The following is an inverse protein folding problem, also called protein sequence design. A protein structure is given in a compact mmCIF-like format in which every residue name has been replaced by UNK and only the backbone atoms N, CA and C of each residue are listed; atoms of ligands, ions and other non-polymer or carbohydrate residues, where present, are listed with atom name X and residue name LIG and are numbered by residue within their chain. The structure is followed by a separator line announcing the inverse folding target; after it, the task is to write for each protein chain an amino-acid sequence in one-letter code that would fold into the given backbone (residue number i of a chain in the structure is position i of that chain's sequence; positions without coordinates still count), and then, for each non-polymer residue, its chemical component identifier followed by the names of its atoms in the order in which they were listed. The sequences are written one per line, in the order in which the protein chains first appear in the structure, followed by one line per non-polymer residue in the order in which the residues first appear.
data_IF_781514075142
#
_entry.id   IF_781514075142
#
_cell.length_a   1.000
_cell.length_b   1.000
_cell.length_c   1.000
_cell.angle_alpha   90.00
_cell.angle_beta   90.00
_cell.angle_gamma   90.00
#
_symmetry.space_group_name_H-M   'P 1'
#
loop_
_entity.id
_entity.type
_entity.pdbx_description
1 polymer ?
#
# COMPACT_ATOMS: atom_id res chain seq x y z
N UNK A 1 -29.39 14.30 24.53
CA UNK A 1 -28.44 14.51 25.35
C UNK A 1 -27.41 15.63 25.46
N UNK A 2 -27.11 16.25 26.08
CA UNK A 2 -26.36 18.00 26.50
C UNK A 2 -24.82 17.64 25.64
N UNK A 3 -24.27 17.82 24.93
CA UNK A 3 -22.94 18.23 24.67
C UNK A 3 -22.13 19.73 25.88
N UNK A 4 -21.40 19.10 26.15
CA UNK A 4 -20.81 20.54 27.05
C UNK A 4 -19.59 20.85 26.77
N UNK A 5 -19.79 22.32 25.93
CA UNK A 5 -18.67 23.06 25.85
C UNK A 5 -17.38 23.35 26.69
N UNK A 6 -16.48 22.73 26.53
CA UNK A 6 -15.14 23.48 27.35
C UNK A 6 -14.73 24.64 26.76
N UNK A 7 -14.69 25.67 27.33
CA UNK A 7 -14.33 27.36 27.30
C UNK A 7 -12.60 27.12 27.08
N UNK A 8 -11.84 27.52 26.52
CA UNK A 8 -10.68 27.85 26.26
C UNK A 8 -10.28 29.29 26.10
N UNK A 9 -9.91 29.37 27.52
CA UNK A 9 -9.19 30.87 27.81
C UNK A 9 -7.95 31.67 26.64
N UNK A 10 -7.93 32.20 25.73
CA UNK A 10 -7.41 33.09 25.30
C UNK A 10 -6.11 33.66 25.75
N UNK A 11 -4.39 33.36 26.34
CA UNK A 11 -3.66 34.24 26.58
C UNK A 11 -3.11 34.95 25.65
N UNK A 12 -3.19 36.33 25.20
CA UNK A 12 -2.49 36.60 24.03
C UNK A 12 -1.07 37.35 24.32
N UNK A 13 -0.14 36.62 23.78
CA UNK A 13 1.25 37.33 23.89
C UNK A 13 1.79 37.29 22.28
N UNK A 14 2.11 38.09 21.99
CA UNK A 14 2.29 38.40 20.59
C UNK A 14 3.94 37.77 20.06
N UNK A 15 4.10 37.72 18.62
CA UNK A 15 5.53 36.76 18.39
C UNK A 15 5.38 36.78 16.77
N UNK A 16 5.43 37.60 16.10
CA UNK A 16 5.39 37.74 14.57
C UNK A 16 6.82 36.49 14.23
N UNK A 17 6.17 35.32 13.65
CA UNK A 17 7.13 34.72 12.78
C UNK A 17 6.19 34.03 11.99
N UNK A 18 5.53 34.33 10.67
CA UNK A 18 4.53 33.78 10.51
C UNK A 18 5.38 32.15 9.64
N UNK A 19 4.39 30.82 9.82
CA UNK A 19 4.95 29.68 9.41
C UNK A 19 4.41 29.51 7.91
N UNK A 20 5.50 29.56 6.96
CA UNK A 20 4.72 29.47 5.32
C UNK A 20 3.86 28.21 5.75
N UNK A 21 2.88 27.85 5.62
CA UNK A 21 1.82 26.88 5.52
C UNK A 21 1.42 26.72 4.18
N UNK A 22 2.35 25.60 3.32
CA UNK A 22 2.40 25.32 2.17
C UNK A 22 0.63 24.63 2.41
N UNK A 23 -0.40 25.00 1.98
CA UNK A 23 -1.54 24.88 1.58
C UNK A 23 -1.72 24.50 0.01
N UNK A 24 -0.91 23.66 -1.04
CA UNK A 24 -1.23 23.66 -2.28
C UNK A 24 -2.59 23.15 -1.94
N UNK A 25 -3.22 24.63 -3.00
CA UNK A 25 -4.75 23.93 -3.49
C UNK A 25 -4.74 22.70 -4.19
N UNK A 26 -5.67 21.61 -3.56
CA UNK A 26 -6.09 20.63 -4.21
C UNK A 26 -7.04 20.99 -5.68
N UNK A 27 -6.53 21.77 -6.92
CA UNK A 27 -6.85 21.87 -7.72
C UNK A 27 -7.14 20.60 -8.55
N UNK A 28 -6.64 19.48 -8.21
CA UNK A 28 -6.89 18.41 -9.15
C UNK A 28 -8.18 17.71 -7.90
N UNK A 29 -9.23 18.24 -7.75
CA UNK A 29 -10.35 18.02 -7.39
C UNK A 29 -11.55 18.03 -8.18
N UNK A 30 -11.44 19.39 -8.77
CA UNK A 30 -12.30 20.28 -9.12
C UNK A 30 -12.88 19.92 -10.78
N UNK A 31 -11.93 19.76 -11.65
CA UNK A 31 -11.87 18.53 -12.83
C UNK A 31 -13.04 17.41 -12.87
N UNK A 32 -13.08 16.67 -11.80
CA UNK A 32 -13.48 15.13 -12.03
C UNK A 32 -14.71 14.67 -11.34
N UNK A 33 -15.08 16.02 -10.22
CA UNK A 33 -16.29 15.61 -9.34
C UNK A 33 -17.36 16.47 -10.06
N UNK A 34 -17.89 16.08 -11.29
CA UNK A 34 -19.04 16.41 -11.18
C UNK A 34 -20.70 15.37 -11.58
N UNK A 35 -21.48 15.00 -10.68
CA UNK A 35 -21.71 13.75 -10.36
C UNK A 35 -22.86 13.55 -11.92
N UNK A 36 -22.57 13.14 -12.79
CA UNK A 36 -23.31 11.97 -13.89
C UNK A 36 -24.00 10.92 -13.44
N UNK A 37 -25.42 11.29 -12.77
CA UNK A 37 -26.76 10.71 -12.52
C UNK A 37 -27.13 10.39 -14.21
N UNK A 38 -26.92 9.30 -13.85
CA UNK A 38 -27.85 8.41 -15.58
C UNK A 38 -27.63 9.00 -16.84
N UNK A 39 -26.88 7.63 -17.01
CA UNK A 39 -26.99 7.31 -18.82
C UNK A 39 -25.99 6.81 -19.02
N UNK A 40 -25.95 5.73 -19.03
CA UNK A 40 -24.70 4.44 -20.41
C UNK A 40 -24.72 4.16 -21.57
N UNK A 41 -24.35 4.78 -22.51
CA UNK A 41 -24.75 5.27 -23.70
C UNK A 41 -23.55 3.15 -24.44
N UNK A 42 -23.95 2.62 -25.05
CA UNK A 42 -23.13 1.37 -25.80
C UNK A 42 -22.33 2.06 -26.13
N UNK A 43 -20.97 1.11 -25.68
CA UNK A 43 -19.21 1.39 -25.86
C UNK A 43 -18.78 0.82 -27.18
N UNK A 44 -18.79 2.06 -28.77
CA UNK A 44 -18.84 1.15 -29.97
C UNK A 44 -16.81 1.44 -29.58
N UNK A 45 -16.60 0.22 -30.08
CA UNK A 45 -14.87 0.16 -30.01
C UNK A 45 -14.35 0.50 -31.62
N UNK A 46 -12.75 1.26 -30.86
CA UNK A 46 -12.52 2.13 -32.38
C UNK A 46 -11.43 0.69 -32.79
N UNK A 47 -11.27 0.90 -33.95
CA UNK A 47 -10.50 -0.24 -35.00
C UNK A 47 -9.39 0.66 -34.45
N UNK A 48 -7.93 -0.72 -33.92
CA UNK A 48 -6.87 0.14 -33.59
C UNK A 48 -5.94 -0.47 -35.02
N UNK A 49 -5.15 0.78 -35.34
CA UNK A 49 -4.18 1.28 -36.26
C UNK A 49 -3.65 0.14 -35.80
N UNK A 50 -2.74 -0.80 -37.11
CA UNK A 50 -1.44 -1.45 -36.80
C UNK A 50 -0.40 -1.01 -36.99
N UNK A 51 0.23 0.28 -36.77
CA UNK A 51 1.20 0.88 -37.14
C UNK A 51 2.06 1.13 -35.42
N UNK A 52 2.16 0.29 -34.68
CA UNK A 52 2.74 0.34 -33.66
C UNK A 52 4.05 -1.12 -33.25
N UNK A 53 5.58 -0.92 -33.16
CA UNK A 53 6.38 -2.06 -33.15
C UNK A 53 7.38 -1.56 -31.87
N UNK A 54 7.18 -0.99 -30.99
CA UNK A 54 7.56 -0.29 -30.26
C UNK A 54 7.19 -1.13 -28.59
N UNK A 55 5.92 -1.48 -28.08
CA UNK A 55 5.56 -2.12 -26.64
C UNK A 55 5.60 -3.20 -26.30
N UNK A 56 6.64 -3.75 -27.49
CA UNK A 56 6.51 -5.47 -27.05
C UNK A 56 7.82 -5.56 -26.48
N UNK A 57 8.68 -4.85 -25.59
CA UNK A 57 10.10 -4.69 -25.50
C UNK A 57 9.63 -4.66 -23.90
N UNK A 58 9.14 -3.94 -23.15
CA UNK A 58 8.90 -3.28 -22.11
C UNK A 58 8.13 -4.21 -21.02
N UNK A 59 8.71 -5.24 -21.24
CA UNK A 59 8.47 -6.86 -20.20
C UNK A 59 9.48 -7.53 -20.21
N UNK A 60 10.74 -7.24 -21.03
CA UNK A 60 11.50 -8.40 -20.90
C UNK A 60 12.41 -8.34 -20.02
N UNK A 61 12.61 -6.86 -19.83
CA UNK A 61 13.86 -5.61 -18.68
C UNK A 61 14.10 -6.18 -17.45
N UNK A 62 12.54 -6.20 -17.15
CA UNK A 62 11.83 -6.47 -15.56
C UNK A 62 12.26 -7.98 -15.25
N UNK A 63 12.16 -8.60 -16.09
CA UNK A 63 12.39 -10.66 -15.84
C UNK A 63 14.03 -10.22 -15.88
N UNK A 64 14.90 -9.76 -16.81
CA UNK A 64 16.31 -10.01 -16.36
C UNK A 64 16.92 -8.74 -15.03
N UNK A 65 15.97 -8.15 -14.60
CA UNK A 65 16.56 -6.95 -13.79
C UNK A 65 17.80 -5.81 -14.59
N UNK A 66 17.21 -5.74 -15.42
CA UNK A 66 18.16 -4.51 -16.24
C UNK A 66 17.80 -3.27 -15.95
N UNK A 67 16.91 -3.33 -14.85
CA UNK A 67 15.53 -1.49 -14.87
C UNK A 67 16.79 -0.83 -14.17
N UNK A 68 18.10 -0.80 -13.56
CA UNK A 68 18.76 0.46 -13.00
C UNK A 68 20.10 0.67 -13.76
N UNK A 69 20.52 2.02 -13.97
CA UNK A 69 21.67 2.29 -14.83
C UNK A 69 22.58 1.61 -14.14
N UNK A 70 24.20 1.71 -14.51
CA UNK A 70 25.34 1.02 -14.51
C UNK A 70 25.79 1.37 -13.02
N UNK A 71 25.60 0.74 -11.99
CA UNK A 71 26.18 1.31 -10.97
C UNK A 71 27.70 0.60 -10.61
N UNK A 72 28.47 1.59 -9.73
CA UNK A 72 29.56 1.37 -9.79
C UNK A 72 30.47 0.02 -9.63
N UNK A 73 31.03 -0.70 -9.74
CA UNK A 73 31.44 -1.98 -8.89
C UNK A 73 32.02 -1.56 -7.49
N UNK A 74 32.55 0.05 -7.33
CA UNK A 74 32.80 0.47 -6.03
C UNK A 74 31.65 0.80 -5.20
N UNK A 75 30.89 1.26 -6.02
CA UNK A 75 29.62 1.26 -4.96
C UNK A 75 28.61 -0.34 -4.55
N UNK A 76 28.57 -0.74 -5.71
CA UNK A 76 27.94 -2.22 -5.24
C UNK A 76 28.60 -2.96 -4.19
N UNK A 77 29.84 -2.83 -4.18
CA UNK A 77 30.80 -3.57 -3.32
C UNK A 77 30.73 -2.89 -2.19
N UNK A 78 30.35 -1.54 -1.65
CA UNK A 78 30.38 -0.67 -0.57
C UNK A 78 28.75 -1.04 -0.82
N UNK A 79 27.69 -1.12 -1.08
CA UNK A 79 26.46 -1.66 -0.70
C UNK A 79 26.70 -2.93 0.17
N UNK A 80 26.86 -4.09 -0.98
CA UNK A 80 26.97 -5.18 0.06
C UNK A 80 27.66 -5.50 1.16
N UNK A 81 28.54 -4.77 1.01
CA UNK A 81 29.53 -4.74 2.39
C UNK A 81 28.44 -4.24 4.06
N UNK A 82 27.86 -2.85 3.60
CA UNK A 82 26.55 -2.32 4.46
C UNK A 82 25.53 -3.08 4.80
N UNK A 83 24.85 -4.19 3.75
CA UNK A 83 24.13 -4.71 4.23
C UNK A 83 24.60 -6.31 5.29
N UNK A 84 25.52 -6.81 4.87
CA UNK A 84 26.03 -7.82 5.32
C UNK A 84 26.79 -7.46 7.01
N UNK A 85 27.23 -6.23 7.02
CA UNK A 85 26.88 -5.16 8.52
C UNK A 85 25.80 -5.24 8.92
N UNK A 86 24.40 -4.87 8.77
CA UNK A 86 22.98 -4.99 9.09
C UNK A 86 22.71 -5.97 9.51
N UNK A 87 22.81 -7.33 8.46
CA UNK A 87 22.97 -8.83 8.57
C UNK A 87 23.21 -9.15 10.03
N UNK A 88 24.16 -8.74 10.65
CA UNK A 88 25.07 -8.95 11.40
C UNK A 88 24.61 -7.91 12.99
N UNK A 89 23.76 -7.31 12.60
CA UNK A 89 22.99 -6.19 13.83
C UNK A 89 24.04 -4.91 13.88
N UNK A 90 24.94 -5.06 13.11
CA UNK A 90 25.94 -3.97 13.25
C UNK A 90 25.19 -2.62 12.21
N UNK A 91 24.35 -1.58 12.72
CA UNK A 91 23.64 -0.91 11.81
C UNK A 91 25.07 0.62 11.82
N UNK A 92 25.41 0.78 13.20
CA UNK A 92 26.74 1.90 13.33
C UNK A 92 27.32 1.68 12.31
N UNK A 93 28.02 0.66 12.10
CA UNK A 93 29.29 0.05 11.29
C UNK A 93 28.69 0.11 9.74
N UNK A 94 27.74 0.09 9.98
CA UNK A 94 26.75 -0.55 8.28
C UNK A 94 26.91 0.92 7.56
N UNK A 95 26.96 2.29 8.37
CA UNK A 95 26.14 3.50 7.90
C UNK A 95 27.43 3.82 6.98
N UNK A 96 28.73 3.93 7.39
CA UNK A 96 29.37 4.90 6.51
C UNK A 96 29.69 4.18 4.88
N UNK A 97 29.90 2.88 4.71
CA UNK A 97 29.78 1.74 3.58
C UNK A 97 28.21 2.62 2.97
N UNK A 98 27.48 2.51 3.31
CA UNK A 98 26.17 3.46 2.80
C UNK A 98 26.23 4.80 2.51
N UNK A 99 26.88 5.78 2.90
CA UNK A 99 27.43 6.34 2.58
C UNK A 99 27.96 7.10 1.17
N UNK A 100 29.28 5.92 1.69
CA UNK A 100 30.19 5.67 0.29
C UNK A 100 29.51 5.39 -1.52
N UNK A 101 28.57 3.95 -1.11
CA UNK A 101 28.04 3.75 -2.01
C UNK A 101 27.03 4.97 -2.45
N UNK A 102 26.50 5.49 -1.97
CA UNK A 102 25.42 7.03 -2.31
C UNK A 102 26.66 7.84 -3.34
N UNK A 103 27.74 7.96 -2.97
CA UNK A 103 28.49 8.95 -3.85
C UNK A 103 28.22 8.62 -4.72
N UNK A 104 27.78 7.36 -5.82
CA UNK A 104 27.45 7.05 -6.92
C UNK A 104 26.00 7.24 -7.25
N UNK A 105 25.51 8.36 -7.88
CA UNK A 105 24.05 8.72 -8.21
C UNK A 105 23.38 7.57 -8.47
N UNK A 106 23.80 6.86 -9.14
CA UNK A 106 22.91 5.61 -9.89
C UNK A 106 22.85 4.31 -8.96
N UNK A 107 23.06 4.41 -7.47
CA UNK A 107 22.98 3.54 -6.59
C UNK A 107 21.79 3.77 -5.62
N UNK A 108 21.19 3.76 -5.97
CA UNK A 108 19.58 4.26 -5.00
C UNK A 108 19.26 3.01 -3.94
N UNK A 109 19.75 1.86 -3.98
CA UNK A 109 19.59 1.32 -3.33
C UNK A 109 20.33 1.27 -1.83
N UNK A 110 21.35 1.82 -1.73
CA UNK A 110 22.28 2.82 -0.64
C UNK A 110 21.48 3.63 0.10
N UNK A 111 21.37 4.77 -0.64
CA UNK A 111 20.00 5.06 -0.30
C UNK A 111 18.64 5.20 1.04
N UNK A 112 18.24 3.71 0.14
CA UNK A 112 17.10 3.02 0.71
C UNK A 112 17.33 2.02 1.88
N UNK A 113 19.06 2.00 2.52
CA UNK A 113 19.32 0.97 3.38
C UNK A 113 19.85 2.13 4.70
N UNK A 114 19.71 3.55 4.60
CA UNK A 114 20.45 4.21 5.57
C UNK A 114 18.96 4.98 6.32
N UNK A 115 18.10 4.54 5.83
CA UNK A 115 16.29 5.43 6.29
C UNK A 115 16.44 6.35 7.26
N UNK A 116 17.29 7.41 6.98
CA UNK A 116 17.93 8.87 7.75
C UNK A 116 16.97 9.43 6.62
N UNK A 117 15.73 9.70 7.49
CA UNK A 117 14.97 11.20 6.39
C UNK A 117 15.90 12.34 5.94
N UNK A 118 16.62 12.49 6.87
CA UNK A 118 17.57 13.58 6.00
C UNK A 118 18.44 13.60 5.00
N UNK A 119 18.85 12.50 5.04
CA UNK A 119 19.41 11.94 3.85
C UNK A 119 18.85 11.79 2.67
N UNK A 120 17.21 10.83 2.65
CA UNK A 120 16.75 10.45 1.78
C UNK A 120 16.03 12.00 1.18
N UNK A 121 15.76 13.15 1.79
CA UNK A 121 15.42 14.07 1.60
C UNK A 121 16.16 14.91 0.49
N UNK A 122 17.86 14.90 0.61
CA UNK A 122 19.06 15.51 0.19
C UNK A 122 18.86 14.61 -0.97
N UNK A 123 19.10 13.75 -1.00
CA UNK A 123 19.07 12.67 -2.71
C UNK A 123 17.63 12.63 -3.21
N UNK A 124 16.73 12.70 -2.61
CA UNK A 124 15.39 13.01 -3.53
C UNK A 124 15.54 14.59 -4.14
N UNK A 125 16.32 15.47 -3.64
CA UNK A 125 16.35 17.10 -4.70
C UNK A 125 17.42 16.49 -5.64
N UNK A 126 18.98 16.29 -5.50
CA UNK A 126 19.62 15.57 -6.32
C UNK A 126 19.00 14.58 -6.90
N UNK A 127 18.57 13.52 -7.00
CA UNK A 127 17.96 12.72 -8.18
C UNK A 127 16.80 13.44 -9.16
N UNK A 128 16.17 14.45 -8.25
CA UNK A 128 15.23 15.25 -9.42
C UNK A 128 15.85 16.09 -9.61
N UNK A 129 16.79 16.86 -9.72
CA UNK A 129 17.64 17.50 -10.69
C UNK A 129 18.71 16.83 -11.50
N UNK A 130 19.17 15.51 -11.50
CA UNK A 130 20.17 14.76 -12.09
C UNK A 130 19.13 14.17 -13.42
N UNK A 131 17.55 13.61 -13.15
CA UNK A 131 16.67 13.71 -13.76
C UNK A 131 15.84 15.39 -14.91
N UNK A 132 15.85 15.87 -14.20
CA UNK A 132 15.71 17.36 -15.44
C UNK A 132 16.87 17.20 -16.11
N UNK A 133 18.25 17.58 -16.09
CA UNK A 133 19.45 17.50 -16.90
C UNK A 133 19.26 16.17 -17.93
N UNK A 134 18.78 15.07 -17.97
CA UNK A 134 18.76 14.37 -18.53
C UNK A 134 17.62 13.85 -19.28
N UNK A 135 16.45 14.49 -18.79
CA UNK A 135 15.42 14.47 -19.48
C UNK A 135 14.63 15.53 -19.87
N UNK A 136 14.85 16.69 -19.01
CA UNK A 136 14.48 18.33 -19.38
C UNK A 136 14.04 18.41 -18.07
N UNK A 137 13.82 19.88 -17.93
CA UNK A 137 13.48 20.62 -17.32
C UNK A 137 11.81 20.08 -16.59
N UNK A 138 11.23 19.99 -17.67
CA UNK A 138 9.29 19.57 -17.53
C UNK A 138 9.52 18.24 -17.51
N UNK A 139 10.32 17.39 -17.28
CA UNK A 139 10.00 15.60 -16.87
C UNK A 139 9.21 15.00 -15.63
N UNK A 140 8.61 15.91 -14.90
CA UNK A 140 8.03 15.71 -13.82
C UNK A 140 6.41 16.59 -14.16
N UNK A 141 6.18 16.98 -15.34
CA UNK A 141 5.08 18.19 -15.54
C UNK A 141 4.33 17.22 -16.30
N UNK A 142 2.98 17.00 -16.21
CA UNK A 142 1.65 16.68 -17.38
C UNK A 142 1.88 16.61 -18.33
N UNK A 143 2.34 17.84 -19.04
CA UNK A 143 2.54 18.10 -20.11
C UNK A 143 3.79 17.70 -20.98
N UNK A 144 4.60 16.90 -20.26
CA UNK A 144 5.72 16.53 -21.15
C UNK A 144 5.76 15.00 -21.99
N UNK A 145 5.89 15.10 -22.90
CA UNK A 145 5.50 14.31 -23.92
C UNK A 145 5.98 12.91 -23.39
N UNK A 146 6.85 12.43 -22.36
CA UNK A 146 7.48 11.33 -21.95
C UNK A 146 7.06 11.49 -20.57
N UNK A 147 6.92 12.31 -19.29
CA UNK A 147 6.46 13.09 -18.25
C UNK A 147 5.34 12.13 -18.03
N UNK A 148 4.97 12.38 -16.65
CA UNK A 148 3.26 11.94 -15.87
C UNK A 148 2.45 12.06 -16.89
N UNK A 149 1.78 11.19 -17.01
CA UNK A 149 1.70 9.72 -16.39
C UNK A 149 2.42 8.48 -16.62
N UNK A 150 3.29 8.75 -17.85
CA UNK A 150 3.71 7.30 -18.55
C UNK A 150 5.54 7.27 -18.08
N UNK A 151 5.65 8.11 -17.31
CA UNK A 151 7.32 8.12 -16.81
C UNK A 151 7.60 6.68 -16.08
N UNK A 152 6.86 5.31 -15.64
CA UNK A 152 7.07 4.16 -15.13
C UNK A 152 7.95 3.48 -16.27
N UNK A 153 7.50 3.56 -17.79
CA UNK A 153 8.17 3.08 -19.41
C UNK A 153 9.73 3.46 -19.32
N UNK A 154 10.29 5.01 -18.43
CA UNK A 154 11.09 5.66 -18.55
C UNK A 154 12.04 5.18 -17.60
N UNK A 155 13.27 3.78 -17.90
CA UNK A 155 14.32 3.21 -16.95
C UNK A 155 14.77 4.20 -15.58
N UNK A 156 14.96 5.63 -16.34
CA UNK A 156 16.00 6.25 -15.89
C UNK A 156 15.33 6.91 -14.22
N UNK A 157 13.81 6.96 -14.61
CA UNK A 157 12.82 7.52 -13.35
C UNK A 157 12.61 6.37 -12.25
N UNK A 158 12.90 5.14 -12.65
CA UNK A 158 12.10 3.96 -11.45
C UNK A 158 13.26 4.47 -10.26
N UNK A 159 14.21 4.59 -9.99
CA UNK A 159 15.40 4.19 -9.21
C UNK A 159 15.11 5.63 -8.18
N UNK A 160 14.71 6.77 -8.44
CA UNK A 160 13.51 8.46 -7.74
C UNK A 160 12.38 7.37 -7.47
N UNK A 161 11.49 6.95 -8.32
CA UNK A 161 10.16 6.45 -7.50
C UNK A 161 10.14 5.28 -6.68
N UNK A 162 11.45 4.67 -6.39
CA UNK A 162 11.84 3.71 -5.47
C UNK A 162 12.43 4.32 -4.06
N UNK A 163 13.27 5.56 -4.71
CA UNK A 163 14.03 6.77 -3.28
C UNK A 163 12.75 7.21 -2.83
N UNK A 164 11.92 7.37 -3.60
CA UNK A 164 10.13 8.25 -2.90
C UNK A 164 9.25 7.64 -1.96
N UNK A 165 9.35 6.12 -2.33
CA UNK A 165 9.02 5.36 -1.75
C UNK A 165 9.32 5.23 -0.45
N UNK A 166 10.85 4.44 -0.26
CA UNK A 166 11.32 4.40 0.50
C UNK A 166 11.37 5.97 1.78
N UNK A 167 11.05 6.98 1.27
CA UNK A 167 10.79 8.27 1.48
C UNK A 167 9.30 7.99 2.40
N UNK A 168 8.37 7.80 1.68
CA UNK A 168 7.36 7.45 2.59
C UNK A 168 6.81 6.44 3.83
N UNK A 169 7.52 5.33 3.16
CA UNK A 169 8.27 4.53 4.76
C UNK A 169 8.91 5.19 6.20
N UNK A 170 10.06 5.83 5.33
CA UNK A 170 10.78 6.43 6.55
C UNK A 170 10.07 7.77 7.33
N UNK A 171 8.71 8.46 6.71
CA UNK A 171 7.92 9.45 7.00
C UNK A 171 7.08 8.85 8.40
N UNK A 172 5.95 7.11 7.15
CA UNK A 172 5.41 6.65 8.54
C UNK A 172 5.64 6.58 9.54
N UNK A 173 7.01 5.81 9.54
CA UNK A 173 7.67 5.19 11.03
C UNK A 173 8.71 6.68 11.81
N UNK A 174 8.08 7.56 11.09
CA UNK A 174 8.20 9.00 11.96
C UNK A 174 7.59 9.86 12.30
N UNK A 175 6.23 8.95 11.41
CA UNK A 175 4.96 9.59 12.19
C UNK A 175 4.85 11.22 11.59
N UNK A 176 5.31 11.25 10.65
CA UNK A 176 5.19 12.18 9.72
C UNK A 176 4.36 11.95 8.56
N UNK A 177 3.14 12.02 8.98
CA UNK A 177 1.94 11.46 7.99
C UNK A 177 1.73 12.51 7.13
N UNK A 178 1.26 13.88 6.95
CA UNK A 178 1.51 14.78 5.92
C UNK A 178 2.76 14.97 4.48
N UNK A 179 3.69 14.48 5.02
CA UNK A 179 5.21 14.83 3.98
C UNK A 179 4.67 12.71 3.56
N UNK A 180 4.45 12.07 4.34
CA UNK A 180 4.28 10.78 3.61
C UNK A 180 3.44 10.67 2.24
N UNK A 181 1.57 11.75 2.94
CA UNK A 181 0.52 11.77 1.86
C UNK A 181 1.51 12.97 0.97
N UNK A 182 1.87 13.73 1.31
CA UNK A 182 2.45 14.52 -0.12
C UNK A 182 3.49 13.59 -0.77
N UNK A 183 4.54 13.10 -0.47
CA UNK A 183 5.43 11.81 -0.95
C UNK A 183 4.54 11.06 -1.98
N UNK A 184 3.86 10.50 -1.24
CA UNK A 184 3.19 9.20 -2.15
C UNK A 184 1.70 10.40 -3.22
N UNK A 185 1.12 11.04 -2.76
CA UNK A 185 0.61 11.82 -4.02
C UNK A 185 1.65 11.99 -5.29
N UNK A 186 2.87 11.93 -5.16
CA UNK A 186 4.28 12.49 -5.83
C UNK A 186 4.19 10.99 -6.53
N UNK A 187 4.28 10.40 -5.79
CA UNK A 187 4.32 8.76 -6.88
C UNK A 187 3.37 8.49 -7.45
N UNK A 188 1.90 8.68 -6.89
CA UNK A 188 1.08 8.45 -7.78
C UNK A 188 0.68 9.42 -9.08
N UNK A 189 1.35 10.60 -9.07
CA UNK A 189 0.72 11.61 -10.15
C UNK A 189 2.43 10.88 -11.02
N UNK A 190 3.69 10.74 -10.79
CA UNK A 190 3.94 10.37 -11.84
C UNK A 190 3.78 8.81 -12.54
N UNK A 191 3.66 7.71 -10.98
CA UNK A 191 3.55 6.34 -11.59
C UNK A 191 1.43 6.10 -11.74
N UNK A 192 0.63 6.96 -12.86
CA UNK A 192 -0.56 6.90 -12.35
C UNK A 192 -1.19 5.45 -12.43
N UNK A 193 -0.37 4.57 -13.55
CA UNK A 193 -1.12 2.71 -13.40
C UNK A 193 -0.61 2.73 -11.88
N UNK A 194 0.08 3.07 -10.96
CA UNK A 194 0.68 2.80 -9.98
C UNK A 194 1.15 1.17 -9.49
N UNK A 195 2.16 1.36 -10.76
CA UNK A 195 2.59 0.08 -10.33
C UNK A 195 3.11 -0.27 -9.24
N UNK A 196 3.88 0.63 -8.17
CA UNK A 196 4.40 0.72 -6.97
C UNK A 196 3.41 0.11 -5.57
N UNK A 197 2.08 -0.27 -6.10
CA UNK A 197 1.09 -1.00 -5.19
C UNK A 197 1.05 0.86 -4.32
N UNK A 198 1.25 1.74 -4.08
CA UNK A 198 1.02 2.97 -3.32
C UNK A 198 -0.50 3.38 -2.91
N UNK A 199 -1.32 3.24 -4.44
CA UNK A 199 -3.00 3.86 -3.69
C UNK A 199 -3.30 2.75 -2.36
N UNK A 200 -2.35 1.76 -2.06
CA UNK A 200 -2.92 0.76 -1.13
C UNK A 200 -3.06 1.59 0.29
N UNK A 201 -1.58 2.17 0.36
CA UNK A 201 -1.25 3.18 1.61
C UNK A 201 -1.86 4.71 1.38
N UNK A 202 -2.10 5.17 0.17
CA UNK A 202 -3.19 6.56 0.18
C UNK A 202 -4.60 6.70 1.54
N UNK A 203 -5.12 5.73 1.66
CA UNK A 203 -6.53 5.49 2.18
C UNK A 203 -5.79 6.41 3.55
N UNK A 204 -5.14 5.07 4.26
CA UNK A 204 -4.59 4.76 5.84
C UNK A 204 -4.04 6.07 6.13
N UNK A 205 -2.89 6.15 4.96
CA UNK A 205 -2.24 7.74 5.44
C UNK A 205 -3.00 8.63 5.68
N UNK A 206 -4.15 8.58 4.93
CA UNK A 206 -4.80 10.41 4.88
C UNK A 206 -5.81 10.06 6.00
N UNK A 207 -6.01 9.15 6.87
CA UNK A 207 -6.30 8.76 7.99
C UNK A 207 -5.82 9.31 9.17
N UNK A 208 -4.66 8.85 8.98
CA UNK A 208 -3.28 9.42 10.03
C UNK A 208 -3.35 10.87 9.93
N UNK A 209 -3.55 11.39 8.78
CA UNK A 209 -3.10 12.89 8.33
C UNK A 209 -4.11 13.74 9.36
N UNK A 210 -5.18 12.87 9.85
CA UNK A 210 -6.80 13.36 9.91
C UNK A 210 -7.56 14.46 9.11
N UNK A 211 -7.42 13.01 7.70
CA UNK A 211 -8.34 13.80 6.65
C UNK A 211 -9.13 12.50 6.51
N UNK A 212 -9.67 12.24 6.86
CA UNK A 212 -11.12 11.10 6.76
C UNK A 212 -11.93 11.35 5.08
N UNK A 213 -12.36 13.03 4.99
CA UNK A 213 -13.24 13.00 3.85
C UNK A 213 -12.34 12.75 2.53
N UNK A 214 -10.83 12.92 2.58
CA UNK A 214 -10.25 12.85 1.26
C UNK A 214 -9.96 11.50 1.08
N UNK A 215 -9.62 10.15 2.48
CA UNK A 215 -9.22 9.44 2.28
C UNK A 215 -11.05 8.11 1.84
N UNK A 216 -11.86 8.90 2.18
CA UNK A 216 -13.06 9.13 1.26
C UNK A 216 -13.15 8.40 -0.27
N UNK A 217 -12.32 9.77 -0.67
CA UNK A 217 -12.69 9.99 -2.23
C UNK A 217 -11.40 9.25 -2.71
N UNK A 218 -10.70 8.27 -1.82
CA UNK A 218 -9.45 7.69 -2.34
C UNK A 218 -10.05 6.22 -3.58
N UNK A 219 -11.57 5.94 -3.12
CA UNK A 219 -12.16 5.09 -3.53
C UNK A 219 -12.47 4.92 -5.45
N UNK A 220 -12.50 6.03 -5.57
CA UNK A 220 -12.57 6.25 -6.85
C UNK A 220 -11.59 6.21 -7.75
N UNK A 221 -10.14 5.80 -7.31
CA UNK A 221 -9.03 5.74 -8.36
C UNK A 221 -8.61 3.60 -7.73
N UNK A 222 -9.21 3.09 -7.81
CA UNK A 222 -8.87 1.78 -7.37
C UNK A 222 -8.15 1.93 -5.36
N UNK A 223 -8.60 2.67 -4.42
CA UNK A 223 -7.98 2.52 -3.53
C UNK A 223 -8.73 1.17 -2.84
N UNK A 224 -8.16 0.71 -1.72
CA UNK A 224 -8.76 -0.38 -1.17
C UNK A 224 -10.41 0.07 -0.28
N UNK A 225 -11.11 -0.40 -0.63
CA UNK A 225 -12.43 -0.11 0.07
C UNK A 225 -12.56 -0.11 1.51
N UNK A 226 -11.66 -1.05 1.92
CA UNK A 226 -11.48 -0.97 3.64
C UNK A 226 -10.84 0.82 3.84
N UNK A 227 -10.24 1.66 3.52
CA UNK A 227 -10.43 2.95 4.10
C UNK A 227 -11.33 3.65 3.38
N UNK A 228 -11.83 3.31 2.91
CA UNK A 228 -13.14 4.42 2.46
C UNK A 228 -14.53 3.98 3.61
N UNK A 229 -14.54 2.34 4.00
CA UNK A 229 -15.02 2.03 5.42
C UNK A 229 -14.63 3.20 6.01
N UNK A 230 -13.50 2.55 6.62
CA UNK A 230 -13.03 3.76 8.21
C UNK A 230 -13.19 4.90 7.64
N UNK A 231 -13.25 5.69 6.41
CA UNK A 231 -13.38 7.29 6.75
C UNK A 231 -14.90 7.38 6.44
N UNK A 232 -15.77 6.75 5.67
CA UNK A 232 -16.85 7.04 6.57
C UNK A 232 -17.60 6.63 8.02
N UNK A 233 -16.60 5.86 8.43
CA UNK A 233 -17.02 5.48 9.86
C UNK A 233 -16.66 6.81 10.78
N UNK A 234 -14.85 6.98 10.68
CA UNK A 234 -14.39 8.25 10.82
C UNK A 234 -15.14 9.42 11.16
N UNK A 235 -16.47 10.17 9.98
CA UNK A 235 -16.96 10.99 9.47
C UNK A 235 -18.12 10.71 10.33
N UNK A 236 -18.69 9.87 10.15
CA UNK A 236 -20.44 9.56 10.80
C UNK A 236 -20.52 8.01 11.24
N UNK A 237 -19.77 7.43 12.44
CA UNK A 237 -19.62 6.70 12.84
C UNK A 237 -20.66 5.08 12.46
N UNK A 238 -21.33 4.88 12.87
CA UNK A 238 -22.27 3.68 12.31
C UNK A 238 -23.29 3.72 11.58
N UNK A 239 -22.89 4.83 10.26
CA UNK A 239 -23.64 5.44 8.95
C UNK A 239 -24.22 4.07 8.01
N UNK A 240 -25.35 4.55 7.77
CA UNK A 240 -25.57 3.66 6.08
C UNK A 240 -24.65 3.51 5.20
N UNK A 241 -23.89 5.02 4.96
CA UNK A 241 -22.34 5.22 3.96
C UNK A 241 -21.25 4.39 4.67
N UNK A 242 -20.77 4.16 5.92
CA UNK A 242 -20.20 3.44 6.67
C UNK A 242 -20.18 1.53 6.50
N UNK A 243 -21.81 1.25 6.59
CA UNK A 243 -22.23 -0.13 6.19
C UNK A 243 -22.12 -0.85 4.73
N UNK A 244 -22.08 0.41 3.87
CA UNK A 244 -22.45 -0.04 2.70
C UNK A 244 -20.72 -0.42 2.02
N UNK A 245 -20.03 0.50 2.08
CA UNK A 245 -18.56 0.09 2.34
C UNK A 245 -18.05 -0.83 2.68
N UNK A 246 -18.33 -0.93 3.96
CA UNK A 246 -18.01 -2.15 4.75
C UNK A 246 -18.22 -3.62 4.24
N UNK A 247 -19.71 -3.64 3.49
CA UNK A 247 -20.21 -4.51 3.02
C UNK A 247 -20.01 -5.23 1.57
N UNK A 248 -19.50 -3.81 0.63
CA UNK A 248 -18.56 -4.34 -0.30
C UNK A 248 -16.91 -5.08 0.11
N UNK A 249 -16.43 -4.20 0.85
CA UNK A 249 -15.03 -4.54 1.52
C UNK A 249 -14.95 -6.34 2.20
N UNK A 250 -16.21 -6.73 2.44
CA UNK A 250 -16.38 -8.18 3.11
C UNK A 250 -15.86 -8.96 2.06
N UNK A 251 -16.24 -8.88 0.65
CA UNK A 251 -16.13 -9.47 -0.27
C UNK A 251 -14.65 -10.28 -0.47
N UNK A 252 -13.94 -8.85 -0.09
CA UNK A 252 -12.25 -9.33 -0.09
C UNK A 252 -12.13 -9.91 1.15
N UNK A 253 -12.45 -10.71 2.18
CA UNK A 253 -12.21 -10.82 3.74
C UNK A 253 -10.82 -10.77 4.20
N UNK A 254 -10.09 -11.03 3.89
CA UNK A 254 -8.39 -11.05 4.42
C UNK A 254 -8.33 -10.24 5.73
N UNK A 255 -8.34 -8.86 5.38
CA UNK A 255 -8.37 -7.55 6.01
C UNK A 255 -9.39 -7.52 7.86
N UNK A 256 -10.52 -8.31 7.15
CA UNK A 256 -11.69 -7.92 8.37
C UNK A 256 -11.58 -9.10 9.37
N UNK A 257 -10.98 -10.59 8.27
CA UNK A 257 -11.12 -11.51 9.44
C UNK A 257 -9.65 -11.67 10.16
N UNK A 258 -8.32 -10.85 9.89
CA UNK A 258 -7.58 -9.89 10.71
C UNK A 258 -7.91 -9.65 11.70
N UNK A 259 -8.54 -8.04 11.46
CA UNK A 259 -9.36 -7.24 12.55
C UNK A 259 -10.17 -8.07 13.55
N UNK A 260 -11.25 -8.76 13.17
CA UNK A 260 -11.91 -9.58 14.34
C UNK A 260 -11.56 -10.33 15.14
N UNK A 261 -10.31 -11.04 14.31
CA UNK A 261 -9.71 -11.99 15.23
C UNK A 261 -8.49 -11.48 16.03
N UNK A 262 -8.63 -9.96 15.99
CA UNK A 262 -7.32 -9.04 16.80
C UNK A 262 -6.08 -9.44 16.78
N UNK A 263 -6.04 -10.21 15.76
CA UNK A 263 -4.26 -10.33 15.09
C UNK A 263 -3.64 -9.23 15.60
N UNK A 264 -2.46 -9.51 16.23
CA UNK A 264 -1.11 -8.39 16.82
C UNK A 264 -0.43 -8.42 15.33
N UNK A 265 0.08 -7.47 14.89
CA UNK A 265 0.81 -7.75 13.34
C UNK A 265 2.13 -7.81 14.07
N UNK A 266 2.80 -8.94 12.46
CA UNK A 266 4.24 -8.67 13.05
C UNK A 266 4.98 -7.46 12.80
N UNK A 267 6.15 -7.35 13.46
CA UNK A 267 6.77 -5.67 13.34
C UNK A 267 7.86 -5.88 11.88
N UNK A 268 7.86 -7.06 11.63
CA UNK A 268 8.86 -7.73 10.51
C UNK A 268 8.34 -7.04 8.89
N UNK A 269 9.13 -5.41 9.00
CA UNK A 269 8.23 -5.32 7.37
C UNK A 269 9.09 -6.36 6.45
N UNK A 270 8.49 -7.21 5.82
CA UNK A 270 9.08 -7.92 4.94
C UNK A 270 8.41 -7.73 3.53
N UNK A 271 9.35 -7.00 2.76
CA UNK A 271 9.11 -6.17 1.44
C UNK A 271 9.19 -6.52 -0.07
N UNK A 272 10.08 -7.90 0.52
CA UNK A 272 10.16 -8.29 -1.15
C UNK A 272 9.58 -9.45 -1.73
N UNK A 273 8.54 -10.02 -1.38
CA UNK A 273 7.84 -10.33 -2.55
C UNK A 273 6.74 -10.01 -3.70
N UNK A 274 6.96 -10.15 -4.74
CA UNK A 274 5.88 -9.55 -6.05
C UNK A 274 4.48 -9.58 -5.54
N UNK A 275 4.20 -8.17 -5.92
CA UNK A 275 2.79 -7.66 -5.44
C UNK A 275 1.83 -7.84 -6.76
N UNK A 276 1.12 -8.84 -6.10
CA UNK A 276 -0.60 -9.22 -6.74
C UNK A 276 -1.72 -7.99 -6.50
N UNK A 277 -1.94 -6.97 -7.65
CA UNK A 277 -2.65 -6.46 -7.31
C UNK A 277 -4.14 -6.78 -6.34
N UNK A 278 -4.29 -6.27 -5.67
CA UNK A 278 -5.46 -6.45 -4.58
C UNK A 278 -5.27 -8.00 -3.78
N UNK A 279 -4.20 -8.14 -3.84
CA UNK A 279 -3.54 -9.67 -3.10
C UNK A 279 -3.36 -9.49 -1.42
N UNK A 280 -3.12 -10.85 -0.66
CA UNK A 280 -2.56 -10.56 0.40
C UNK A 280 -1.26 -9.50 0.79
N UNK A 281 -0.68 -9.03 0.17
CA UNK A 281 0.60 -8.27 0.17
C UNK A 281 -0.51 -6.93 0.44
N UNK A 282 -1.70 -6.34 -0.15
CA UNK A 282 -2.02 -5.09 -0.36
C UNK A 282 -3.37 -5.29 1.04
N UNK A 283 -3.50 -6.37 1.46
CA UNK A 283 -4.21 -6.20 2.15
C UNK A 283 -3.37 -6.17 3.77
N UNK A 284 -2.35 -6.81 3.71
CA UNK A 284 -1.39 -6.90 4.88
C UNK A 284 -0.68 -5.39 4.71
N UNK A 285 -0.50 -4.63 4.12
CA UNK A 285 0.01 -2.80 3.82
C UNK A 285 -0.92 -2.09 4.55
N UNK A 286 -2.27 -2.24 4.01
CA UNK A 286 -3.25 -1.56 4.56
C UNK A 286 -3.39 -1.94 6.24
N UNK A 287 -3.54 -3.31 6.50
CA UNK A 287 -3.73 -3.31 7.78
C UNK A 287 -2.28 -2.63 8.55
N UNK A 288 -1.14 -3.01 7.79
CA UNK A 288 0.15 -2.50 8.71
C UNK A 288 0.08 -1.18 8.92
N UNK A 289 -0.52 -0.25 8.17
CA UNK A 289 -1.00 1.21 8.34
C UNK A 289 -2.21 1.77 9.15
N UNK A 290 -3.42 0.65 9.17
CA UNK A 290 -4.70 1.05 9.28
C UNK A 290 -5.01 0.36 10.83
N UNK A 291 -4.41 -0.60 11.27
CA UNK A 291 -4.47 -1.45 12.58
C UNK A 291 -4.90 -1.05 13.64
N UNK A 292 -4.43 0.41 14.02
CA UNK A 292 -4.53 1.32 15.30
C UNK A 292 -5.91 1.76 15.39
N UNK A 293 -6.81 2.06 13.88
CA UNK A 293 -8.03 2.84 13.58
C UNK A 293 -9.10 1.52 13.86
N UNK A 294 -8.85 0.30 13.33
CA UNK A 294 -9.76 -0.70 13.44
C UNK A 294 -9.39 -1.30 15.09
N UNK A 295 -8.94 -1.53 15.75
CA UNK A 295 -8.20 -1.62 16.81
C UNK A 295 -9.03 -0.62 17.85
N UNK A 296 -9.56 0.66 17.52
CA UNK A 296 -10.79 1.27 18.65
C UNK A 296 -11.65 0.23 18.45
N UNK A 297 -11.99 0.73 20.14
CA UNK A 297 -13.50 -0.19 20.37
C UNK A 297 -14.40 -0.03 20.21
N UNK A 298 -14.94 1.10 19.20
CA UNK A 298 -15.64 1.69 18.62
C UNK A 298 -15.88 0.76 17.17
N UNK A 299 -14.73 1.34 16.32
CA UNK A 299 -14.86 0.45 14.96
C UNK A 299 -14.23 -0.76 15.10
N UNK A 300 -13.46 -1.58 15.89
CA UNK A 300 -13.84 -2.62 16.13
C UNK A 300 -15.38 -3.49 16.44
N UNK A 301 -16.09 -2.84 17.47
CA UNK A 301 -17.11 -3.60 17.63
C UNK A 301 -18.17 -3.33 17.18
N UNK A 302 -18.25 -2.48 16.20
CA UNK A 302 -19.18 -2.23 14.58
C UNK A 302 -18.77 -2.69 13.46
N UNK A 303 -17.39 -3.27 13.36
CA UNK A 303 -17.61 -4.12 11.99
C UNK A 303 -17.62 -5.67 13.09
N UNK A 304 -17.24 -6.42 14.24
CA UNK A 304 -17.60 -7.39 14.79
C UNK A 304 -19.23 -7.54 14.90
N UNK A 305 -19.87 -7.00 15.16
CA UNK A 305 -21.29 -7.38 14.95
C UNK A 305 -22.27 -7.02 14.52
N UNK A 306 -21.41 -6.65 13.03
CA UNK A 306 -22.33 -6.61 11.58
C UNK A 306 -22.41 -8.01 10.77
N UNK A 307 -24.02 -8.32 11.06
CA UNK A 307 -24.33 -9.47 10.64
C UNK A 307 -23.79 -9.86 9.17
N UNK A 308 -23.93 -8.86 8.29
CA UNK A 308 -23.30 -9.12 6.97
C UNK A 308 -21.72 -9.66 6.83
N UNK A 309 -20.99 -9.12 7.79
CA UNK A 309 -19.78 -9.11 7.92
C UNK A 309 -19.44 -10.29 8.42
N UNK A 310 -20.07 -11.25 9.53
CA UNK A 310 -20.17 -12.25 10.12
C UNK A 310 -20.40 -13.59 9.16
N UNK A 311 -21.07 -13.53 8.34
CA UNK A 311 -21.71 -14.19 7.80
C UNK A 311 -20.51 -14.78 6.48
N UNK A 312 -19.88 -13.53 6.21
CA UNK A 312 -18.61 -13.76 5.56
C UNK A 312 -17.38 -14.16 6.10
N UNK A 313 -17.49 -13.60 7.36
CA UNK A 313 -15.77 -14.09 7.82
C UNK A 313 -15.79 -14.93 8.24
N UNK A 314 -16.80 -15.58 8.82
CA UNK A 314 -17.05 -17.13 9.71
C UNK A 314 -17.15 -18.30 8.61
N UNK A 315 -16.37 -19.14 8.63
CA UNK A 315 -16.18 -20.11 7.35
C UNK A 315 -16.97 -21.48 7.91
N UNK A 316 -17.36 -22.24 6.63
CA UNK A 316 -17.82 -23.67 7.42
C UNK A 316 -17.22 -24.90 6.66
N UNK A 317 -16.92 -25.69 7.82
CA UNK A 317 -15.93 -26.35 7.77
C UNK A 317 -15.66 -27.45 6.30
N UNK A 318 -14.31 -27.66 6.50
CA UNK A 318 -13.70 -27.94 4.97
C UNK A 318 -14.57 -29.77 5.00
N UNK A 319 -14.70 -30.49 5.62
CA UNK A 319 -15.34 -32.03 5.95
C UNK A 319 -17.34 -31.52 5.30
N UNK A 320 -17.58 -31.92 3.87
CA UNK A 320 -19.18 -31.79 3.80
C UNK A 320 -19.67 -32.25 4.40
N UNK A 321 -19.51 -32.91 5.14
CA UNK A 321 -20.43 -33.79 6.39
C UNK A 321 -21.06 -33.13 7.29
N UNK A 322 -20.26 -32.28 8.06
CA UNK A 322 -19.88 -32.00 9.22
C UNK A 322 -20.72 -30.42 9.31
N UNK A 323 -20.58 -29.27 8.44
CA UNK A 323 -21.65 -28.25 8.07
C UNK A 323 -21.71 -27.78 9.30
N UNK A 324 -20.89 -27.60 10.40
CA UNK A 324 -20.82 -26.86 11.01
C UNK A 324 -19.92 -25.43 10.69
N UNK A 325 -20.93 -24.18 11.43
CA UNK A 325 -20.45 -22.85 11.06
C UNK A 325 -18.90 -22.73 12.11
N UNK A 326 -18.02 -21.51 11.82
CA UNK A 326 -16.95 -21.08 12.78
C UNK A 326 -18.08 -20.24 14.04
N UNK A 327 -17.94 -20.28 14.99
CA UNK A 327 -18.64 -19.17 15.95
C UNK A 327 -17.88 -18.17 16.08
N UNK A 328 -16.37 -18.44 16.08
CA UNK A 328 -15.31 -17.21 15.99
C UNK A 328 -14.64 -17.31 14.93
N UNK A 329 -13.96 -15.95 14.61
CA UNK A 329 -12.98 -16.23 13.51
C UNK A 329 -11.81 -16.89 13.13
N UNK A 330 -11.29 -17.49 12.85
CA UNK A 330 -10.08 -18.25 12.87
C UNK A 330 -10.17 -19.36 14.19
N UNK A 331 -11.41 -20.07 14.58
CA UNK A 331 -11.43 -20.77 15.81
C UNK A 331 -11.05 -22.35 15.40
N UNK A 332 -10.82 -22.63 13.35
CA UNK A 332 -10.72 -23.69 13.04
C UNK A 332 -9.07 -24.26 12.81
N UNK A 333 -8.68 -25.30 12.60
CA UNK A 333 -7.73 -26.17 12.26
C UNK A 333 -7.70 -25.62 10.57
N UNK A 334 -6.35 -24.93 10.33
CA UNK A 334 -5.60 -24.87 8.68
C UNK A 334 -5.70 -26.29 8.46
N UNK A 335 -5.51 -27.16 7.37
CA UNK A 335 -4.57 -27.70 6.60
C UNK A 335 -3.03 -27.36 6.52
N UNK A 336 -2.18 -28.39 7.63
CA UNK A 336 -0.44 -27.93 7.19
C UNK A 336 -0.53 -28.21 5.71
N UNK A 337 -0.90 -28.67 5.25
CA UNK A 337 -0.36 -28.97 3.42
C UNK A 337 -0.81 -27.91 3.38
N UNK A 338 -1.95 -27.47 2.60
CA UNK A 338 -2.00 -26.14 1.45
C UNK A 338 -2.18 -24.83 1.95
N UNK A 339 -2.48 -25.21 3.52
CA UNK A 339 -3.42 -24.00 4.34
C UNK A 339 -4.65 -23.50 3.67
N UNK A 340 -5.32 -23.92 2.64
CA UNK A 340 -6.43 -23.56 1.91
C UNK A 340 -8.09 -24.17 2.72
N UNK A 341 -7.36 -24.80 3.09
CA UNK A 341 -8.80 -25.95 4.10
C UNK A 341 -9.18 -25.60 5.46
N UNK A 342 -10.04 -25.18 5.43
CA UNK A 342 -10.15 -25.71 7.68
C UNK A 342 -11.08 -26.11 7.88
N UNK A 343 -11.04 -26.86 9.46
CA UNK A 343 -11.68 -28.14 9.70
C UNK A 343 -11.79 -27.72 11.50
N UNK A 344 -13.21 -27.96 11.40
CA UNK A 344 -13.41 -27.81 13.24
C UNK A 344 -12.98 -29.06 13.82
N UNK A 345 -11.85 -29.63 13.77
CA UNK A 345 -11.51 -30.77 14.20
C UNK A 345 -10.68 -31.50 13.14
N UNK A 346 -9.57 -32.50 13.82
CA UNK A 346 -8.59 -33.19 13.58
C UNK A 346 -9.56 -34.51 12.91
N UNK A 347 -10.71 -35.04 13.68
CA UNK A 347 -11.64 -35.91 13.01
C UNK A 347 -11.94 -36.08 11.97
N UNK A 348 -12.81 -34.32 11.40
CA UNK A 348 -13.33 -33.64 10.34
C UNK A 348 -11.83 -34.32 9.06
N UNK A 349 -10.81 -33.54 9.87
CA UNK A 349 -9.94 -33.51 8.80
C UNK A 349 -9.32 -34.50 8.31
N UNK A 350 -9.02 -36.02 9.60
CA UNK A 350 -9.15 -37.21 8.74
C UNK A 350 -9.94 -38.20 8.48
N UNK A 351 -11.24 -37.96 8.17
CA UNK A 351 -12.33 -38.35 7.27
C UNK A 351 -12.54 -37.73 5.90
N UNK A 352 -12.43 -36.21 6.01
CA UNK A 352 -12.09 -35.90 4.10
C UNK A 352 -10.82 -35.77 3.95
N UNK A 353 -9.56 -36.41 4.41
CA UNK A 353 -8.31 -35.93 3.82
C UNK A 353 -8.25 -37.17 2.60
N UNK A 354 -9.06 -38.42 2.09
CA UNK A 354 -9.11 -39.28 0.74
C UNK A 354 -9.49 -38.13 0.01
N UNK A 355 -10.52 -37.54 -0.12
CA UNK A 355 -10.85 -36.83 -1.47
C UNK A 355 -9.95 -35.50 -1.36
N UNK A 356 -9.09 -34.85 -0.12
CA UNK A 356 -8.71 -33.47 -0.24
C UNK A 356 -7.39 -34.02 -0.62
N UNK A 357 -6.95 -35.03 -1.11
CA UNK A 357 -5.46 -35.01 -0.29
C UNK A 357 -4.47 -34.42 -2.06
N UNK A 358 -5.41 -34.86 -2.95
CA UNK A 358 -4.31 -34.74 -4.37
C UNK A 358 -4.98 -33.45 -4.33
N UNK A 359 -6.23 -32.35 -4.02
CA UNK A 359 -6.02 -30.73 -4.32
C UNK A 359 -5.16 -30.25 -3.70
N UNK A 360 -4.87 -30.70 -1.86
CA UNK A 360 -3.85 -30.36 -1.28
C UNK A 360 -2.36 -30.25 -2.17
N UNK A 361 -2.19 -31.26 -2.63
CA UNK A 361 -0.79 -31.62 -3.81
C UNK A 361 -0.90 -30.59 -4.54
N UNK A 362 -1.86 -30.12 -5.15
CA UNK A 362 -1.96 -29.34 -6.49
C UNK A 362 -1.71 -28.21 -5.75
N UNK A 363 -1.92 -27.72 -4.96
CA UNK A 363 -1.76 -26.11 -4.36
C UNK A 363 -0.70 -26.12 -3.56
N UNK A 364 -0.04 -27.21 -3.31
CA UNK A 364 1.30 -27.16 -2.75
C UNK A 364 2.28 -26.62 -4.10
N UNK A 365 2.28 -27.36 -5.02
CA UNK A 365 3.17 -27.07 -6.70
C UNK A 365 3.18 -25.85 -6.99
N UNK A 366 1.61 -25.47 -6.90
CA UNK A 366 1.34 -24.04 -7.31
C UNK A 366 2.09 -23.23 -5.89
N UNK A 367 1.98 -23.33 -5.17
CA UNK A 367 2.83 -22.58 -4.14
C UNK A 367 4.36 -22.47 -4.53
N UNK A 368 4.81 -23.59 -4.46
CA UNK A 368 6.16 -24.01 -4.79
C UNK A 368 6.93 -23.30 -6.47
N UNK A 369 5.88 -23.47 -7.26
CA UNK A 369 6.22 -22.66 -8.46
C UNK A 369 5.77 -20.98 -8.47
N UNK A 370 6.13 -20.64 -7.94
CA UNK A 370 5.57 -18.98 -7.22
C UNK A 370 6.48 -18.62 -6.81
N UNK A 371 7.67 -19.32 -6.74
CA UNK A 371 9.09 -19.14 -5.93
C UNK A 371 10.42 -19.57 -6.40
#
# INVERSE_FOLDING_TARGET
MRLTTLGSTAVTTGGDTDPVIWDPPLVFVDDMVRPALCHIPPLSFPTIDSSFPKCLLLGFEGFMGIGGGTVSVESEANLRRGRDLLNRKKPKEALPFFLKAMEDPNNLDAASSTWRLRVLKEHRAQSRAHLQDILGTDCFEVTCEYGAPHSWGILEIRPYMQLLATLVRACVNAKRWDEACATNIEILRICRSDNMGQRSWMGPLLLHAGRPADALLTKYRNGPIYSAALAAFTLDDDSELARQYLHIAVQFPAVLIKVIAKFKERVDVDTHATREPSGAEDARDHLWLAQDFWMQDDAWNWVNKDAVVKAHVLRECGDPTCRKKEERVTQWQTCAGCKKEWYCSRICQRGHWPPHKEACKKHQRYAQMKF
#
